data_IF_355864471666
#
_entry.id   IF_355864471666
#
_cell.length_a   1.000
_cell.length_b   1.000
_cell.length_c   1.000
_cell.angle_alpha   90.00
_cell.angle_beta   90.00
_cell.angle_gamma   90.00
#
_symmetry.space_group_name_H-M   'P 1'
#
loop_
_entity.id
_entity.type
_entity.pdbx_description
1 polymer ?
#
# COMPACT_ATOMS: atom_id res chain seq x y z
N UNK A 1 5.97 -15.66 -28.04
CA UNK A 1 6.97 -15.63 -26.45
C UNK A 1 5.91 -16.22 -25.43
N UNK A 2 6.31 -16.83 -24.83
CA UNK A 2 5.30 -17.56 -23.20
C UNK A 2 5.59 -16.80 -22.63
N UNK A 3 5.03 -16.24 -21.62
CA UNK A 3 5.06 -15.86 -20.24
C UNK A 3 4.52 -16.47 -19.12
N UNK A 4 5.29 -16.57 -18.19
CA UNK A 4 5.01 -16.88 -16.98
C UNK A 4 4.90 -15.94 -15.88
N UNK A 5 3.43 -15.96 -15.26
CA UNK A 5 3.59 -14.62 -14.19
C UNK A 5 3.11 -15.68 -12.43
N UNK A 6 4.08 -14.73 -11.86
CA UNK A 6 3.75 -15.62 -10.50
C UNK A 6 3.23 -14.69 -10.10
N UNK A 7 1.59 -15.14 -9.23
CA UNK A 7 0.73 -13.97 -8.74
C UNK A 7 -0.06 -13.38 -9.39
N UNK A 8 -1.12 -13.77 -9.03
CA UNK A 8 -2.52 -12.90 -9.69
C UNK A 8 -3.25 -11.97 -9.12
N UNK A 9 -2.47 -11.25 -8.37
CA UNK A 9 -3.06 -10.20 -7.86
C UNK A 9 -2.86 -8.67 -8.48
N UNK A 10 -3.32 -7.75 -7.98
CA UNK A 10 -3.34 -6.93 -8.96
C UNK A 10 -2.10 -6.10 -10.11
N UNK A 11 -0.79 -6.43 -9.12
CA UNK A 11 0.27 -6.32 -10.04
C UNK A 11 0.72 -7.32 -11.67
N UNK A 12 0.31 -8.78 -11.25
CA UNK A 12 0.09 -9.41 -12.01
C UNK A 12 -1.05 -9.96 -12.93
N UNK A 13 -1.98 -9.49 -12.82
CA UNK A 13 -3.21 -8.99 -13.62
C UNK A 13 -3.43 -8.21 -14.69
N UNK A 14 -2.64 -7.02 -14.27
CA UNK A 14 -2.30 -5.62 -15.08
C UNK A 14 -1.23 -6.03 -15.88
N UNK A 15 -0.06 -6.52 -15.48
CA UNK A 15 1.12 -7.07 -16.31
C UNK A 15 0.33 -7.82 -17.30
N UNK A 16 -0.14 -9.02 -16.90
CA UNK A 16 -0.43 -10.23 -17.38
C UNK A 16 -1.26 -9.80 -18.88
N UNK A 17 -2.79 -8.93 -18.59
CA UNK A 17 -3.63 -8.30 -19.31
C UNK A 17 -2.95 -7.85 -20.45
N UNK A 18 -1.55 -6.93 -20.18
CA UNK A 18 -1.33 -5.43 -20.91
C UNK A 18 0.16 -6.79 -21.57
N UNK A 19 0.18 -7.61 -21.53
CA UNK A 19 1.04 -8.68 -22.30
C UNK A 19 0.15 -9.05 -23.56
N UNK A 20 -0.45 -9.61 -22.79
CA UNK A 20 -1.40 -10.50 -24.10
C UNK A 20 -2.15 -9.57 -25.10
N UNK A 21 -2.69 -8.15 -24.35
CA UNK A 21 -2.82 -7.48 -25.59
C UNK A 21 -1.82 -7.54 -26.42
N UNK A 22 -0.61 -6.97 -26.36
CA UNK A 22 0.57 -7.22 -26.90
C UNK A 22 0.99 -8.39 -27.75
N UNK A 23 0.38 -9.62 -27.78
CA UNK A 23 0.63 -10.80 -28.17
C UNK A 23 1.30 -11.91 -27.69
N UNK A 24 1.50 -11.75 -26.72
CA UNK A 24 2.16 -12.67 -25.51
C UNK A 24 1.48 -13.42 -25.18
N UNK A 25 1.84 -15.10 -25.43
CA UNK A 25 1.02 -16.05 -24.86
C UNK A 25 1.28 -16.08 -23.13
N UNK A 26 0.02 -15.42 -22.01
CA UNK A 26 0.39 -15.39 -20.54
C UNK A 26 -0.03 -16.38 -20.17
N UNK A 27 0.33 -16.93 -18.90
CA UNK A 27 0.15 -17.68 -17.70
C UNK A 27 0.47 -17.16 -16.40
N UNK A 28 -0.92 -16.66 -15.81
CA UNK A 28 -0.85 -16.41 -14.53
C UNK A 28 -1.08 -17.37 -13.29
N UNK A 29 -0.17 -17.37 -12.57
CA UNK A 29 -0.33 -18.86 -11.15
C UNK A 29 -0.36 -18.33 -9.86
N UNK A 30 -1.43 -18.45 -9.02
CA UNK A 30 -1.98 -17.87 -7.86
C UNK A 30 -2.63 -18.94 -7.17
N UNK A 31 -1.73 -18.68 -5.49
CA UNK A 31 -2.51 -20.31 -4.95
C UNK A 31 -4.27 -19.84 -4.39
N UNK A 32 -4.48 -18.23 -4.83
CA UNK A 32 -5.80 -18.35 -4.39
C UNK A 32 -6.70 -18.58 -5.42
N UNK A 33 -7.74 -19.55 -5.71
CA UNK A 33 -9.11 -19.63 -6.72
C UNK A 33 -9.43 -18.34 -7.18
N UNK A 34 -9.42 -17.17 -6.87
CA UNK A 34 -10.27 -16.33 -6.92
C UNK A 34 -11.62 -16.19 -5.89
N UNK A 35 -12.59 -15.27 -6.45
CA UNK A 35 -13.77 -14.49 -5.80
C UNK A 35 -14.78 -15.94 -6.29
N UNK A 36 -15.20 -16.39 -5.21
CA UNK A 36 -16.49 -17.06 -5.03
C UNK A 36 -17.80 -16.39 -5.93
N UNK A 37 -18.23 -17.31 -6.63
CA UNK A 37 -19.58 -16.32 -7.47
C UNK A 37 -20.25 -15.42 -6.58
N UNK A 38 -20.54 -15.85 -4.96
CA UNK A 38 -21.46 -15.04 -4.01
C UNK A 38 -20.42 -15.04 -2.62
N UNK A 39 -21.11 -14.42 -2.12
CA UNK A 39 -20.52 -13.81 -0.55
C UNK A 39 -19.04 -13.15 -0.36
N UNK A 40 -18.39 -13.73 0.63
CA UNK A 40 -17.55 -12.98 0.74
C UNK A 40 -15.49 -13.95 0.17
N UNK A 41 -15.19 -13.16 -0.21
CA UNK A 41 -14.07 -13.95 -0.48
C UNK A 41 -12.65 -13.74 0.31
N UNK A 42 -12.11 -15.07 0.39
CA UNK A 42 -11.26 -15.27 1.58
C UNK A 42 -10.06 -15.06 0.73
N UNK A 43 -9.29 -14.02 0.27
CA UNK A 43 -8.37 -13.97 -0.28
C UNK A 43 -7.18 -14.61 0.34
N UNK A 44 -6.85 -15.60 -0.34
CA UNK A 44 -5.31 -16.40 0.75
C UNK A 44 -4.03 -15.49 0.13
N UNK A 45 -3.23 -15.22 1.15
CA UNK A 45 -1.66 -14.47 0.95
C UNK A 45 -1.95 -13.02 1.04
N UNK A 46 -2.39 -12.44 1.03
CA UNK A 46 -3.06 -11.11 1.16
C UNK A 46 -3.39 -10.90 2.61
N UNK A 47 -2.76 -10.30 3.35
CA UNK A 47 -3.40 -10.22 4.99
C UNK A 47 -4.16 -9.20 4.80
N UNK A 48 -3.88 -7.96 4.32
CA UNK A 48 -4.24 -6.25 4.37
C UNK A 48 -5.55 -6.71 3.09
N UNK A 49 -5.91 -7.98 3.09
CA UNK A 49 -7.43 -7.97 2.03
C UNK A 49 -8.14 -7.10 2.25
N UNK A 50 -9.04 -7.01 3.35
CA UNK A 50 -9.73 -6.73 4.08
C UNK A 50 -9.40 -4.81 5.06
N UNK A 51 -8.48 -4.89 4.81
CA UNK A 51 -7.99 -3.19 5.83
C UNK A 51 -8.50 -2.12 4.66
N UNK A 52 -8.21 -0.84 5.24
CA UNK A 52 -7.82 0.29 4.66
C UNK A 52 -7.53 0.38 3.23
N UNK A 53 -7.73 0.68 2.30
CA UNK A 53 -7.20 1.07 0.80
C UNK A 53 -7.27 2.73 0.63
N UNK A 54 -6.49 3.82 0.73
CA UNK A 54 -6.42 4.51 -0.90
C UNK A 54 -6.07 4.43 -2.01
N UNK A 55 -6.70 4.66 -2.74
CA UNK A 55 -6.04 4.63 -4.16
C UNK A 55 -5.91 5.57 -4.68
N UNK A 56 -4.69 5.99 -5.14
CA UNK A 56 -3.79 7.14 -5.43
C UNK A 56 -3.96 7.51 -6.96
N UNK A 57 -4.14 8.33 -7.62
CA UNK A 57 -4.56 8.91 -9.28
C UNK A 57 -3.60 8.16 -10.04
N UNK A 58 -2.59 7.22 -9.86
CA UNK A 58 -1.62 6.88 -10.55
C UNK A 58 -2.27 5.57 -11.03
N UNK A 59 -2.88 4.96 -9.62
CA UNK A 59 -3.51 3.72 -9.66
C UNK A 59 -4.60 3.57 -10.84
N UNK A 60 -5.71 4.73 -11.20
CA UNK A 60 -6.75 5.13 -11.78
C UNK A 60 -6.28 5.13 -13.27
N UNK A 61 -5.24 6.03 -13.26
CA UNK A 61 -4.24 6.41 -14.54
C UNK A 61 -3.94 5.40 -15.28
N UNK A 62 -2.69 4.87 -14.67
CA UNK A 62 -2.42 3.56 -15.10
C UNK A 62 -3.28 2.19 -15.68
N UNK A 63 -4.40 1.80 -14.83
CA UNK A 63 -5.26 1.12 -15.09
C UNK A 63 -6.22 1.51 -16.58
N UNK A 64 -6.54 2.48 -16.27
CA UNK A 64 -7.73 3.17 -17.84
C UNK A 64 -6.13 3.37 -18.65
N UNK A 65 -5.13 3.54 -18.81
CA UNK A 65 -4.27 3.77 -20.10
C UNK A 65 -4.08 2.66 -20.35
N UNK A 66 -3.78 1.40 -19.21
CA UNK A 66 -3.23 -0.22 -19.57
C UNK A 66 -3.82 -1.21 -19.89
N UNK A 67 -5.58 -0.72 -19.20
CA UNK A 67 -6.24 -1.90 -19.28
C UNK A 67 -7.58 -1.29 -19.07
N UNK A 68 -8.63 -0.41 -19.89
CA UNK A 68 -9.66 0.19 -19.59
C UNK A 68 -10.49 -0.44 -19.41
N UNK A 69 -10.82 -1.57 -19.92
CA UNK A 69 -11.85 -2.72 -19.40
C UNK A 69 -11.99 -2.72 -18.09
N UNK A 70 -10.97 -3.07 -17.75
CA UNK A 70 -11.17 -3.21 -16.22
C UNK A 70 -10.86 -1.93 -15.23
N UNK A 71 -10.85 -1.16 -15.57
CA UNK A 71 -10.86 0.91 -14.89
C UNK A 71 -12.80 0.84 -15.34
N UNK A 72 -13.49 0.54 -16.22
CA UNK A 72 -14.80 0.66 -16.30
C UNK A 72 -15.35 -0.23 -15.30
N UNK A 73 -15.24 -1.39 -15.32
CA UNK A 73 -15.42 -2.53 -14.33
C UNK A 73 -15.66 -2.22 -12.68
N UNK A 74 -14.40 -1.45 -12.52
CA UNK A 74 -14.22 -1.41 -11.08
C UNK A 74 -15.30 0.41 -10.93
N UNK A 75 -15.11 0.97 -12.35
CA UNK A 75 -15.81 2.29 -11.56
C UNK A 75 -17.72 1.51 -11.44
N UNK A 76 -17.85 0.89 -12.35
CA UNK A 76 -19.83 0.01 -12.19
C UNK A 76 -19.39 -0.82 -11.16
N UNK A 77 -18.72 -0.91 -10.12
CA UNK A 77 -18.75 -2.01 -9.09
C UNK A 77 -18.91 -0.75 -7.60
N UNK A 78 -18.87 0.67 -8.29
CA UNK A 78 -19.28 1.22 -7.28
C UNK A 78 -17.85 2.32 -7.39
N UNK A 79 -16.61 2.20 -7.56
CA UNK A 79 -15.61 2.98 -6.92
C UNK A 79 -15.60 4.78 -7.62
N UNK A 80 -15.29 5.11 -6.60
CA UNK A 80 -15.71 6.57 -6.83
C UNK A 80 -14.56 7.48 -6.85
N UNK A 81 -14.59 8.53 -7.62
CA UNK A 81 -13.10 8.92 -8.07
C UNK A 81 -13.41 10.69 -6.85
N UNK A 82 -12.29 10.76 -6.76
CA UNK A 82 -11.98 11.74 -5.45
C UNK A 82 -11.00 13.03 -6.52
N UNK A 83 -11.76 14.00 -6.15
CA UNK A 83 -11.76 15.60 -7.08
C UNK A 83 -10.76 16.54 -5.94
N UNK A 84 -9.45 17.44 -5.72
CA UNK A 84 -9.17 17.39 -4.87
C UNK A 84 -9.25 19.08 -5.32
N UNK A 85 -10.19 19.85 -4.97
CA UNK A 85 -9.49 21.26 -5.00
C UNK A 85 -8.72 22.15 -4.10
N UNK A 86 -7.32 22.81 -4.99
CA UNK A 86 -6.30 22.97 -4.43
C UNK A 86 -6.40 24.59 -4.82
N UNK A 87 -6.70 25.53 -3.91
CA UNK A 87 -6.22 27.26 -4.14
C UNK A 87 -4.98 27.47 -5.32
N UNK A 88 -5.26 28.10 -6.47
CA UNK A 88 -4.69 28.07 -7.04
C UNK A 88 -4.47 27.31 -8.36
N UNK A 89 -4.37 25.90 -8.33
CA UNK A 89 -3.92 25.28 -9.11
C UNK A 89 -5.64 24.53 -9.41
N UNK A 90 -6.69 24.66 -9.12
CA UNK A 90 -8.18 23.89 -9.42
C UNK A 90 -8.40 22.98 -9.11
N UNK A 91 -8.95 22.01 -10.00
CA UNK A 91 -9.55 20.56 -9.79
C UNK A 91 -8.35 19.99 -10.21
N UNK A 92 -7.97 18.64 -8.99
CA UNK A 92 -7.43 17.52 -9.67
C UNK A 92 -7.70 16.50 -9.35
N UNK A 93 -7.20 15.50 -9.78
CA UNK A 93 -7.27 13.99 -9.44
C UNK A 93 -6.66 13.66 -8.23
N UNK A 94 -7.65 13.11 -6.90
CA UNK A 94 -7.69 13.05 -5.68
C UNK A 94 -7.37 11.45 -5.69
N UNK A 95 -7.68 11.05 -6.29
CA UNK A 95 -7.96 9.34 -6.12
C UNK A 95 -8.90 8.63 -6.74
N UNK A 96 -9.24 8.02 -5.79
CA UNK A 96 -10.41 6.44 -6.07
C UNK A 96 -10.92 6.33 -4.59
N UNK A 97 -12.03 6.37 -4.29
CA UNK A 97 -12.82 5.49 -2.88
C UNK A 97 -12.84 3.98 -2.90
N UNK A 98 -12.49 3.49 -2.92
CA UNK A 98 -12.82 1.81 -3.22
C UNK A 98 -12.21 0.78 -2.03
N UNK A 99 -12.57 -0.34 -2.20
CA UNK A 99 -12.24 -1.06 -1.21
C UNK A 99 -11.67 -2.39 -2.10
N UNK A 100 -10.61 -3.15 -1.31
CA UNK A 100 -9.64 -3.50 -2.61
C UNK A 100 -10.31 -4.51 -2.68
N UNK A 101 -11.36 -5.45 -1.72
CA UNK A 101 -12.30 -6.60 -2.42
C UNK A 101 -12.68 -6.05 -3.72
N UNK A 102 -13.48 -4.78 -4.16
CA UNK A 102 -14.33 -4.36 -5.08
C UNK A 102 -13.18 -3.84 -6.44
N UNK A 103 -11.96 -3.40 -6.22
CA UNK A 103 -11.05 -3.50 -6.84
C UNK A 103 -10.32 -4.41 -7.34
N UNK A 104 -9.91 -6.01 -6.67
CA UNK A 104 -9.23 -7.03 -6.92
C UNK A 104 -10.42 -7.82 -7.84
N UNK A 105 -11.68 -7.77 -7.32
CA UNK A 105 -12.90 -8.84 -7.88
C UNK A 105 -12.92 -8.10 -9.52
N UNK A 106 -13.02 -6.52 -9.90
CA UNK A 106 -13.00 -6.58 -10.80
C UNK A 106 -12.03 -6.61 -12.07
N UNK A 107 -10.78 -7.01 -11.79
CA UNK A 107 -9.34 -6.96 -12.23
C UNK A 107 -9.81 -8.62 -12.08
N UNK A 108 -10.20 -9.32 -11.24
CA UNK A 108 -10.17 -10.56 -11.40
C UNK A 108 -11.26 -10.75 -12.61
N UNK A 109 -12.61 -10.73 -12.78
CA UNK A 109 -13.74 -11.24 -13.54
C UNK A 109 -13.21 -10.53 -14.71
N UNK A 110 -12.93 -9.24 -15.22
CA UNK A 110 -11.80 -8.81 -16.41
C UNK A 110 -10.79 -9.78 -17.34
N UNK A 111 -9.97 -10.63 -16.04
CA UNK A 111 -8.76 -10.89 -16.59
C UNK A 111 -9.43 -12.26 -17.19
N UNK A 112 -10.74 -12.85 -16.80
CA UNK A 112 -11.22 -14.05 -17.91
C UNK A 112 -11.84 -13.86 -19.21
N UNK A 113 -11.47 -12.27 -19.73
CA UNK A 113 -11.79 -12.11 -21.38
C UNK A 113 -11.15 -11.74 -22.05
N UNK A 114 -9.44 -11.99 -21.20
CA UNK A 114 -8.73 -11.17 -22.54
C UNK A 114 -8.03 -12.59 -22.71
N UNK A 115 -7.96 -12.58 -24.30
CA UNK A 115 -7.63 -13.18 -25.09
C UNK A 115 -5.93 -13.17 -25.26
N UNK A 116 -5.48 -14.55 -25.10
CA UNK A 116 -4.11 -14.68 -24.42
C UNK A 116 -3.54 -14.81 -22.97
N UNK A 117 -4.23 -14.41 -21.53
CA UNK A 117 -4.10 -14.97 -20.71
C UNK A 117 -4.55 -15.96 -20.04
N UNK A 118 -4.27 -16.81 -19.17
CA UNK A 118 -4.65 -17.83 -18.84
C UNK A 118 -4.63 -17.86 -17.16
N UNK A 119 -4.96 -17.79 -15.94
CA UNK A 119 -5.09 -17.56 -14.98
C UNK A 119 -5.55 -19.23 -14.11
N UNK A 120 -4.30 -19.48 -13.45
CA UNK A 120 -4.21 -20.76 -12.69
C UNK A 120 -4.14 -20.91 -11.41
N UNK A 121 -5.26 -21.43 -10.82
CA UNK A 121 -4.75 -21.80 -9.69
C UNK A 121 -3.42 -22.90 -9.69
N UNK A 122 -2.56 -22.55 -8.02
CA UNK A 122 -1.68 -23.36 -8.09
C UNK A 122 -0.21 -23.10 -7.25
N UNK A 123 0.17 -23.54 -6.39
CA UNK A 123 1.23 -23.09 -5.65
C UNK A 123 2.92 -23.00 -6.82
N UNK A 124 3.90 -22.01 -6.41
CA UNK A 124 4.48 -21.29 -7.47
C UNK A 124 5.95 -22.22 -6.64
N UNK A 125 6.76 -23.06 -6.61
CA UNK A 125 7.36 -23.75 -5.98
C UNK A 125 8.99 -22.94 -5.88
N UNK A 126 9.29 -22.66 -7.06
CA UNK A 126 10.40 -21.92 -7.83
C UNK A 126 10.59 -21.59 -9.06
N UNK A 127 11.58 -20.99 -9.31
CA UNK A 127 12.07 -20.86 -10.90
C UNK A 127 13.11 -21.62 -11.58
N UNK A 128 12.35 -22.17 -12.56
CA UNK A 128 13.44 -23.22 -13.43
C UNK A 128 14.34 -22.28 -14.38
N UNK A 129 15.98 -22.62 -13.71
CA UNK A 129 17.48 -21.98 -14.31
C UNK A 129 17.58 -23.08 -15.15
N UNK A 130 18.32 -22.44 -16.40
CA UNK A 130 18.55 -23.43 -17.55
C UNK A 130 19.76 -22.57 -18.63
N UNK A 131 20.87 -22.96 -18.37
CA UNK A 131 21.52 -22.26 -19.18
C UNK A 131 22.27 -20.63 -19.04
N UNK A 132 22.39 -20.11 -17.62
CA UNK A 132 22.30 -19.12 -17.22
C UNK A 132 21.26 -17.71 -16.81
N UNK A 133 19.98 -18.55 -17.41
CA UNK A 133 18.56 -17.83 -17.27
C UNK A 133 17.51 -18.51 -17.12
N UNK A 134 16.67 -17.91 -16.83
CA UNK A 134 15.27 -18.52 -16.61
C UNK A 134 14.26 -19.19 -17.40
N UNK A 135 14.03 -20.35 -17.36
CA UNK A 135 13.22 -20.83 -18.45
C UNK A 135 11.93 -21.48 -18.16
N UNK A 136 11.03 -21.08 -16.99
CA UNK A 136 9.87 -20.97 -16.48
C UNK A 136 9.78 -21.13 -14.85
N UNK A 137 8.19 -21.90 -14.95
CA UNK A 137 8.87 -21.67 -13.14
C UNK A 137 8.14 -23.05 -12.47
N UNK A 138 8.50 -23.80 -11.40
CA UNK A 138 7.71 -24.99 -10.86
C UNK A 138 6.37 -24.75 -10.34
N UNK A 139 4.98 -25.53 -10.94
CA UNK A 139 4.04 -25.18 -10.18
C UNK A 139 3.62 -26.78 -9.31
N UNK A 140 3.02 -27.22 -8.26
CA UNK A 140 2.31 -27.75 -7.89
C UNK A 140 3.51 -28.97 -8.01
N UNK A 141 5.05 -29.05 -8.59
CA UNK A 141 5.76 -30.10 -8.75
C UNK A 141 6.26 -30.37 -10.11
N UNK A 142 5.79 -29.31 -11.04
CA UNK A 142 5.52 -29.85 -12.59
C UNK A 142 5.97 -28.49 -13.07
N UNK A 143 6.90 -28.02 -13.69
CA UNK A 143 7.59 -27.57 -14.82
C UNK A 143 6.85 -26.95 -16.05
N UNK A 144 6.22 -25.39 -15.79
CA UNK A 144 5.69 -24.73 -16.99
C UNK A 144 6.56 -23.86 -17.39
N UNK A 145 7.09 -24.10 -18.86
CA UNK A 145 7.94 -23.41 -19.61
C UNK A 145 7.76 -22.75 -19.56
N UNK A 146 8.79 -21.28 -19.74
CA UNK A 146 8.47 -19.69 -20.03
C UNK A 146 9.61 -19.15 -20.70
N UNK A 147 9.89 -18.03 -22.06
CA UNK A 147 10.62 -17.46 -22.15
C UNK A 147 11.15 -16.04 -21.36
N UNK A 148 9.61 -15.70 -20.60
CA UNK A 148 10.07 -14.59 -19.75
C UNK A 148 9.14 -15.29 -18.62
N UNK A 149 9.78 -14.67 -17.06
CA UNK A 149 9.06 -14.82 -16.07
C UNK A 149 8.94 -13.85 -15.15
N UNK A 150 7.72 -13.36 -15.05
CA UNK A 150 7.47 -11.74 -13.97
C UNK A 150 7.26 -12.36 -12.59
N UNK A 151 8.21 -12.08 -11.67
CA UNK A 151 7.71 -12.07 -10.39
C UNK A 151 6.78 -11.35 -10.12
N UNK A 152 5.65 -11.53 -9.92
CA UNK A 152 4.22 -10.46 -9.14
C UNK A 152 3.97 -11.09 -7.62
N UNK A 153 4.65 -12.14 -7.23
CA UNK A 153 4.38 -12.47 -6.09
C UNK A 153 3.91 -12.00 -4.82
N UNK A 154 4.10 -10.71 -4.86
CA UNK A 154 4.05 -9.50 -3.72
C UNK A 154 4.87 -10.04 -2.57
N UNK A 155 4.75 -8.71 -1.23
CA UNK A 155 5.72 -9.18 -0.22
C UNK A 155 6.18 -10.41 0.20
N UNK A 156 5.34 -11.17 0.27
CA UNK A 156 5.16 -12.57 1.00
C UNK A 156 5.72 -13.88 0.15
N UNK A 157 6.00 -13.79 -1.30
CA UNK A 157 6.66 -14.16 -2.55
C UNK A 157 7.90 -14.90 -1.90
N UNK A 158 8.54 -16.31 -2.50
CA UNK A 158 9.19 -17.05 -2.10
C UNK A 158 10.31 -17.45 -3.31
N UNK A 159 9.39 -17.46 -4.49
CA UNK A 159 9.67 -18.51 -5.77
C UNK A 159 11.27 -18.01 -6.51
N UNK A 160 11.34 -16.43 -5.86
CA UNK A 160 12.86 -16.24 -6.59
C UNK A 160 13.42 -16.10 -5.53
N UNK A 161 13.48 -16.46 -4.36
CA UNK A 161 14.51 -16.49 -3.24
C UNK A 161 15.77 -17.29 -3.40
N UNK A 162 16.21 -18.41 -4.02
CA UNK A 162 16.86 -19.15 -4.66
C UNK A 162 18.00 -18.45 -6.26
N UNK A 163 17.23 -17.75 -6.56
CA UNK A 163 17.63 -17.23 -7.62
C UNK A 163 17.99 -15.22 -7.82
N UNK A 164 17.41 -14.60 -6.74
CA UNK A 164 17.38 -13.49 -6.42
C UNK A 164 18.33 -13.27 -5.00
N UNK A 165 18.98 -11.66 -5.04
CA UNK A 165 19.64 -11.32 -3.77
C UNK A 165 18.44 -10.81 -2.99
N UNK A 166 18.88 -11.21 -1.52
CA UNK A 166 18.10 -10.21 -0.08
C UNK A 166 17.83 -8.82 -0.79
N UNK A 167 16.97 -8.15 0.12
CA UNK A 167 16.56 -7.23 0.07
C UNK A 167 17.91 -6.03 0.52
N UNK A 168 18.21 -5.21 -0.28
CA UNK A 168 19.43 -4.46 -0.02
C UNK A 168 18.94 -3.45 1.30
N UNK A 169 17.99 -2.96 1.24
CA UNK A 169 17.44 -1.82 2.24
C UNK A 169 16.03 -2.16 2.86
N UNK A 170 16.05 -2.08 4.33
CA UNK A 170 14.62 -2.13 4.86
C UNK A 170 14.46 -3.06 6.38
N UNK A 171 13.53 -3.09 6.44
CA UNK A 171 13.42 -3.94 7.83
C UNK A 171 12.21 -3.79 8.29
N UNK A 172 11.33 -4.09 9.69
CA UNK A 172 10.85 -3.88 10.70
C UNK A 172 10.65 -2.36 11.28
N UNK A 173 9.27 -1.29 10.82
CA UNK A 173 9.05 -0.51 10.56
C UNK A 173 8.58 -0.01 12.44
N UNK A 174 8.74 -0.76 12.80
CA UNK A 174 8.24 -0.67 14.71
C UNK A 174 7.07 -0.19 15.00
N UNK A 175 5.89 -0.25 14.14
CA UNK A 175 4.57 -0.07 13.68
C UNK A 175 3.65 -1.11 13.62
N UNK A 176 2.32 -1.26 14.55
CA UNK A 176 0.87 -2.16 14.31
C UNK A 176 -0.10 -1.45 14.42
N UNK A 177 -1.23 -2.06 13.71
CA UNK A 177 -2.25 -1.27 13.76
C UNK A 177 -3.61 -2.27 13.57
N UNK A 178 -4.56 -2.22 14.29
CA UNK A 178 -5.76 -2.76 14.07
C UNK A 178 -7.00 -1.80 13.11
N UNK A 179 -7.45 -3.04 12.25
CA UNK A 179 -8.64 -2.34 11.45
C UNK A 179 -9.99 -2.83 11.54
N UNK A 180 -11.03 -2.29 11.37
CA UNK A 180 -12.58 -3.02 11.22
C UNK A 180 -13.11 -2.22 10.26
N UNK A 181 -13.61 -2.88 8.97
CA UNK A 181 -14.74 -2.17 8.11
C UNK A 181 -15.91 -1.76 8.86
N UNK A 182 -16.47 -1.21 8.78
CA UNK A 182 -17.93 -0.53 9.05
C UNK A 182 -18.89 -0.68 7.61
N UNK A 183 -20.12 -0.06 7.53
CA UNK A 183 -21.04 0.53 7.12
C UNK A 183 -21.91 1.70 7.46
N UNK A 184 -21.97 2.53 6.82
CA UNK A 184 -23.07 4.12 7.21
C UNK A 184 -24.34 2.81 6.58
N UNK A 185 -25.44 3.57 7.61
CA UNK A 185 -26.82 3.00 7.74
C UNK A 185 -27.49 4.26 6.52
N UNK A 186 -28.72 3.91 5.86
CA UNK A 186 -29.03 4.54 4.63
C UNK A 186 -28.87 5.75 5.07
N UNK A 187 -28.92 6.87 4.29
CA UNK A 187 -29.01 7.98 4.58
C UNK A 187 -27.74 9.08 5.57
N UNK A 188 -27.24 8.14 6.10
CA UNK A 188 -26.22 8.23 7.38
C UNK A 188 -24.94 9.33 6.71
N UNK A 189 -24.76 10.40 7.49
CA UNK A 189 -23.50 11.30 6.68
C UNK A 189 -22.50 11.02 7.14
N UNK A 190 -21.24 10.45 6.47
CA UNK A 190 -19.90 10.47 6.86
C UNK A 190 -19.68 11.21 8.55
N UNK A 191 -18.78 10.82 8.95
CA UNK A 191 -18.39 11.46 10.44
C UNK A 191 -16.93 12.14 9.60
N UNK A 192 -16.68 13.33 10.78
CA UNK A 192 -15.24 14.28 10.38
C UNK A 192 -14.45 13.76 9.46
N UNK A 193 -14.03 14.31 8.36
CA UNK A 193 -13.18 14.20 7.55
C UNK A 193 -12.09 15.37 7.44
N UNK A 194 -10.60 14.57 7.67
CA UNK A 194 -9.05 15.72 7.24
C UNK A 194 -9.25 15.95 6.00
N UNK A 195 -9.60 15.18 4.82
CA UNK A 195 -9.63 15.64 3.26
C UNK A 195 -10.56 14.60 2.40
N UNK A 196 -11.03 14.91 1.21
CA UNK A 196 -11.73 13.55 0.60
C UNK A 196 -11.53 12.23 0.47
N UNK A 197 -10.33 11.88 1.38
CA UNK A 197 -10.07 10.50 1.46
C UNK A 197 -9.87 9.81 2.58
N UNK A 198 -9.82 10.43 3.77
CA UNK A 198 -9.83 9.95 5.22
C UNK A 198 -9.53 11.37 6.37
N UNK A 199 -9.96 10.71 7.50
CA UNK A 199 -9.53 11.42 8.36
C UNK A 199 -8.47 11.15 9.36
N UNK A 200 -7.76 11.73 10.14
CA UNK A 200 -6.71 11.71 10.98
C UNK A 200 -6.80 12.74 12.23
N UNK A 201 -6.07 11.60 13.12
CA UNK A 201 -5.94 12.50 14.50
C UNK A 201 -4.67 11.93 15.00
N UNK A 202 -3.52 12.61 15.14
CA UNK A 202 -2.28 12.22 16.00
C UNK A 202 -2.45 12.25 17.30
N UNK A 203 -1.86 11.23 18.11
CA UNK A 203 -2.30 11.46 19.34
C UNK A 203 -0.68 11.28 20.29
N UNK A 204 -0.54 11.10 21.50
CA UNK A 204 1.04 10.82 22.27
C UNK A 204 0.92 9.13 22.49
N UNK A 205 1.66 9.10 21.65
CA UNK A 205 1.60 7.47 21.51
C UNK A 205 0.92 6.39 20.64
N UNK A 206 0.18 6.87 20.04
CA UNK A 206 -0.91 6.23 19.13
C UNK A 206 -1.75 7.31 18.31
N UNK A 207 -1.88 6.90 17.17
CA UNK A 207 -2.75 7.75 16.08
C UNK A 207 -4.03 6.74 15.36
N UNK A 208 -4.99 7.16 15.26
CA UNK A 208 -6.05 6.85 14.36
C UNK A 208 -6.91 7.28 12.97
N UNK A 209 -6.99 6.50 12.29
CA UNK A 209 -7.31 6.89 10.94
C UNK A 209 -8.53 6.31 10.82
N UNK A 210 -9.73 7.08 9.55
CA UNK A 210 -10.45 6.49 9.09
C UNK A 210 -10.02 6.60 7.12
N UNK A 211 -10.79 5.58 6.82
CA UNK A 211 -10.86 5.54 5.03
C UNK A 211 -12.48 5.67 4.79
N UNK A 212 -12.67 6.59 4.40
CA UNK A 212 -13.73 5.87 3.62
C UNK A 212 -13.62 5.83 2.24
N UNK A 213 -14.66 4.69 1.63
CA UNK A 213 -14.97 3.26 0.70
C UNK A 213 -16.09 4.11 -0.29
N UNK A 214 -16.18 3.27 -0.96
CA UNK A 214 -17.41 3.26 -2.20
C UNK A 214 -18.90 2.81 -1.34
N UNK A 215 -19.83 3.57 -1.60
CA UNK A 215 -21.15 3.19 -1.11
C UNK A 215 -21.41 3.29 0.68
N UNK A 216 -20.79 4.02 0.93
CA UNK A 216 -20.74 3.99 2.56
C UNK A 216 -20.24 2.97 3.30
N UNK A 217 -19.07 2.12 2.80
CA UNK A 217 -18.52 1.38 3.15
C UNK A 217 -17.20 2.82 3.87
N UNK A 218 -16.31 2.32 5.21
CA UNK A 218 -15.32 2.76 5.84
C UNK A 218 -14.58 2.00 6.60
N UNK A 219 -13.29 1.74 6.83
CA UNK A 219 -12.78 1.53 7.84
C UNK A 219 -12.29 2.38 8.93
N UNK A 220 -11.92 1.84 9.80
CA UNK A 220 -11.33 2.37 11.31
C UNK A 220 -9.78 1.98 11.65
N UNK A 221 -8.55 2.63 11.73
CA UNK A 221 -7.71 1.65 12.11
C UNK A 221 -6.97 2.90 13.44
N UNK A 222 -6.79 1.66 14.51
CA UNK A 222 -6.00 2.31 15.57
C UNK A 222 -4.31 1.61 15.16
N UNK A 223 -3.34 2.47 14.94
CA UNK A 223 -2.36 2.42 15.07
C UNK A 223 -1.19 2.74 15.99
N UNK A 224 -0.38 1.81 16.95
CA UNK A 224 0.52 2.00 17.85
C UNK A 224 2.00 1.72 17.20
N UNK A 225 2.91 1.74 18.33
CA UNK A 225 4.52 1.52 18.20
C UNK A 225 4.49 -0.56 18.70
N UNK A 226 5.03 -1.22 18.12
CA UNK A 226 5.10 -2.48 17.98
C UNK A 226 5.27 -3.01 19.78
N UNK A 227 6.18 -1.99 19.96
CA UNK A 227 7.18 -1.88 21.44
C UNK A 227 6.12 -1.86 22.60
N UNK A 228 4.82 -1.42 22.35
CA UNK A 228 3.94 -0.74 23.01
C UNK A 228 2.83 -1.77 23.38
N UNK A 229 2.79 -3.01 24.11
CA UNK A 229 2.13 -3.75 24.74
C UNK A 229 1.25 -3.74 25.22
N UNK A 230 0.65 -3.15 25.96
CA UNK A 230 -0.11 -2.26 26.73
C UNK A 230 -1.45 -2.16 26.05
N UNK A 231 -1.28 -1.72 24.33
CA UNK A 231 -2.20 -0.89 23.43
C UNK A 231 -2.51 -2.80 22.68
N UNK A 232 -2.29 -4.14 23.40
CA UNK A 232 -2.49 -5.31 22.19
C UNK A 232 -3.91 -5.30 21.88
N UNK A 233 -4.25 -4.89 23.43
CA UNK A 233 -5.98 -5.03 23.91
C UNK A 233 -6.85 -4.84 22.90
N UNK A 234 -6.69 -3.64 22.15
CA UNK A 234 -7.07 -2.95 21.22
C UNK A 234 -7.39 -3.86 19.60
N UNK A 235 -7.31 -5.23 19.98
CA UNK A 235 -7.72 -6.63 18.74
C UNK A 235 -8.52 -7.19 19.48
N UNK A 236 -9.60 -6.88 20.70
CA UNK A 236 -10.92 -7.74 20.96
C UNK A 236 -11.32 -6.74 20.57
N UNK A 237 -12.85 -6.74 20.38
CA UNK A 237 -13.89 -6.11 19.90
C UNK A 237 -14.35 -5.15 20.50
N UNK A 238 -14.77 -5.68 21.87
CA UNK A 238 -15.26 -4.88 23.07
C UNK A 238 -14.16 -3.34 23.77
N UNK A 239 -12.68 -4.01 23.90
CA UNK A 239 -12.09 -2.84 23.27
C UNK A 239 -11.76 -1.94 22.29
N UNK A 240 -11.81 -2.41 21.53
CA UNK A 240 -11.85 -1.70 19.88
C UNK A 240 -12.95 -0.61 20.30
N UNK A 241 -13.91 -0.98 20.00
CA UNK A 241 -14.99 -0.27 20.54
C UNK A 241 -15.31 0.68 21.35
N UNK A 242 -14.43 0.65 22.73
CA UNK A 242 -14.88 1.39 23.79
C UNK A 242 -13.64 2.39 23.33
N UNK A 243 -12.05 2.25 22.45
CA UNK A 243 -11.58 3.22 22.35
C UNK A 243 -12.10 4.04 21.50
N UNK A 244 -12.69 3.47 20.40
CA UNK A 244 -13.74 4.05 19.41
C UNK A 244 -14.93 5.19 20.16
N UNK A 245 -15.14 4.75 20.37
CA UNK A 245 -16.26 5.93 21.31
C UNK A 245 -15.45 6.55 22.42
N UNK A 246 -13.99 6.41 23.12
CA UNK A 246 -13.62 7.35 23.82
C UNK A 246 -12.64 8.40 22.67
N UNK A 247 -12.41 8.33 21.55
CA UNK A 247 -11.84 9.39 20.93
C UNK A 247 -13.09 10.02 20.05
N UNK A 248 -13.01 11.33 20.50
CA UNK A 248 -14.06 12.32 19.41
C UNK A 248 -14.78 11.99 18.29
N UNK A 249 -13.67 11.82 17.26
CA UNK A 249 -13.72 11.98 15.95
C UNK A 249 -13.97 10.69 15.68
N UNK A 250 -13.78 9.34 16.07
CA UNK A 250 -14.15 8.01 15.88
C UNK A 250 -15.46 8.06 16.60
N UNK A 251 -16.12 8.25 17.57
CA UNK A 251 -16.98 8.09 18.16
C UNK A 251 -18.20 8.27 17.29
N UNK A 252 -18.46 9.77 16.77
CA UNK A 252 -19.00 10.16 15.27
C UNK A 252 -19.36 9.56 14.09
N UNK A 253 -17.61 8.21 13.70
CA UNK A 253 -18.34 7.65 12.72
C UNK A 253 -18.69 6.37 13.27
N UNK A 254 -17.90 5.85 14.37
CA UNK A 254 -19.18 4.79 14.67
C UNK A 254 -19.96 4.07 15.77
N UNK A 255 -20.68 5.57 15.95
CA UNK A 255 -22.02 5.44 16.90
C UNK A 255 -23.11 4.80 15.81
N UNK A 256 -23.59 3.90 16.52
CA UNK A 256 -24.62 2.74 16.49
C UNK A 256 -25.61 2.94 15.64
N UNK A 257 -26.37 3.95 15.80
CA UNK A 257 -27.30 4.52 15.10
C UNK A 257 -26.82 4.97 13.49
N UNK A 258 -25.65 5.53 13.35
CA UNK A 258 -25.09 5.87 11.86
C UNK A 258 -24.47 4.51 10.92
N UNK A 259 -23.85 3.88 12.02
CA UNK A 259 -23.23 2.89 11.40
C UNK A 259 -22.63 1.47 12.07
N UNK A 260 -22.70 0.47 11.20
CA UNK A 260 -22.37 -1.14 11.48
C UNK A 260 -21.67 -1.79 11.46
N UNK A 261 -20.63 -2.47 12.44
CA UNK A 261 -19.26 -2.88 11.50
C UNK A 261 -19.34 -4.26 11.06
N UNK A 262 -18.73 -4.56 9.86
CA UNK A 262 -19.19 -5.16 8.69
C UNK A 262 -18.00 -6.26 8.49
N UNK A 263 -16.81 -6.16 9.41
CA UNK A 263 -15.63 -7.57 9.86
C UNK A 263 -15.90 -7.41 11.78
N UNK A 264 -14.89 -8.29 11.53
CA UNK A 264 -14.23 -8.35 12.92
C UNK A 264 -13.32 -7.17 13.42
N UNK A 265 -12.43 -7.32 14.31
CA UNK A 265 -11.08 -6.44 14.58
C UNK A 265 -10.32 -7.23 13.68
N UNK A 266 -9.67 -6.81 12.96
CA UNK A 266 -8.48 -7.42 12.28
C UNK A 266 -7.05 -6.69 12.16
N UNK A 267 -6.40 -7.53 13.01
CA UNK A 267 -5.04 -6.74 13.30
C UNK A 267 -4.21 -6.83 12.00
N UNK A 268 -3.44 -6.00 11.71
CA UNK A 268 -2.37 -5.55 10.70
C UNK A 268 -1.01 -5.64 11.71
N UNK A 269 0.13 -6.90 11.28
CA UNK A 269 1.24 -6.79 11.89
C UNK A 269 2.37 -7.07 11.27
N UNK A 270 3.31 -6.96 11.73
CA UNK A 270 4.93 -7.69 11.02
C UNK A 270 4.59 -6.43 9.37
N UNK A 271 4.99 -5.42 9.90
CA UNK A 271 5.04 -4.16 8.79
C UNK A 271 6.50 -4.27 8.66
N UNK A 272 6.72 -3.90 7.55
CA UNK A 272 8.09 -3.67 7.03
C UNK A 272 8.28 -2.56 6.18
N UNK A 273 9.83 -2.32 5.52
CA UNK A 273 10.11 -1.17 4.50
C UNK A 273 10.79 -2.45 4.05
N UNK A 274 10.81 -2.35 2.78
CA UNK A 274 12.14 -3.40 1.70
C UNK A 274 12.49 -2.62 0.62
N UNK A 275 13.42 -2.76 -0.29
CA UNK A 275 13.85 -2.97 -1.12
C UNK A 275 14.64 -4.09 -1.82
N UNK A 276 13.94 -4.56 -3.26
CA UNK A 276 14.94 -5.57 -3.35
C UNK A 276 14.86 -5.41 -5.08
N UNK A 277 16.06 -4.90 -5.38
CA UNK A 277 15.90 -4.99 -6.48
C UNK A 277 16.28 -6.24 -7.72
N UNK A 278 16.68 -6.25 -8.74
CA UNK A 278 16.73 -7.41 -9.62
C UNK A 278 17.87 -8.04 -9.37
N UNK A 279 18.89 -7.78 -9.00
CA UNK A 279 20.32 -8.72 -8.60
C UNK A 279 20.09 -10.15 -8.30
N UNK A 280 21.12 -10.78 -8.87
CA UNK A 280 21.04 -12.28 -8.96
C UNK A 280 21.70 -12.64 -7.72
N UNK A 281 21.14 -14.04 -7.03
CA UNK A 281 21.44 -14.04 -5.39
C UNK A 281 22.64 -14.29 -5.18
N UNK A 282 24.29 -14.03 -5.86
CA UNK A 282 25.06 -14.22 -5.46
C UNK A 282 25.79 -12.51 -5.46
N UNK A 283 24.95 -11.25 -6.09
CA UNK A 283 24.89 -10.07 -6.29
C UNK A 283 25.63 -9.70 -7.59
N UNK A 284 25.46 -10.63 -8.54
CA UNK A 284 25.60 -10.61 -10.27
C UNK A 284 24.29 -9.70 -10.62
N UNK A 285 24.33 -9.12 -11.97
CA UNK A 285 23.48 -8.56 -12.86
C UNK A 285 22.12 -9.69 -12.78
N UNK A 286 21.05 -8.82 -12.88
CA UNK A 286 19.46 -9.17 -13.12
C UNK A 286 19.71 -11.09 -13.86
N UNK A 287 19.14 -11.95 -13.39
CA UNK A 287 18.72 -13.20 -14.08
C UNK A 287 18.22 -12.44 -15.70
N UNK A 288 19.04 -13.27 -17.00
CA UNK A 288 18.09 -13.11 -18.13
C UNK A 288 16.67 -13.91 -17.71
N UNK A 289 15.64 -13.53 -17.88
CA UNK A 289 14.47 -14.38 -18.40
C UNK A 289 13.56 -14.39 -17.36
N UNK A 290 13.97 -13.44 -16.02
CA UNK A 290 13.28 -13.22 -14.68
C UNK A 290 12.91 -11.83 -14.81
N UNK A 291 12.25 -10.76 -14.51
CA UNK A 291 12.14 -9.60 -13.76
C UNK A 291 10.70 -9.81 -12.85
N UNK A 292 10.77 -8.50 -11.62
CA UNK A 292 9.92 -8.81 -10.64
C UNK A 292 9.59 -7.59 -10.49
N UNK A 293 8.37 -7.50 -10.04
CA UNK A 293 7.73 -5.76 -9.67
C UNK A 293 6.59 -6.10 -8.75
N UNK A 294 6.25 -4.78 -8.23
CA UNK A 294 5.36 -4.30 -7.12
C UNK A 294 5.86 -4.50 -5.55
N UNK A 295 5.65 -5.68 -4.91
CA UNK A 295 5.85 -5.59 -3.79
C UNK A 295 7.23 -7.01 -3.62
N UNK A 296 7.12 -7.51 -4.53
CA UNK A 296 8.57 -8.41 -4.83
C UNK A 296 9.65 -7.73 -4.88
N UNK A 297 9.51 -5.75 -5.73
CA UNK A 297 10.27 -4.96 -5.30
C UNK A 297 10.47 -3.90 -4.18
N UNK A 298 9.73 -3.76 -4.03
CA UNK A 298 8.95 -2.50 -3.11
C UNK A 298 8.09 -2.72 -2.14
N UNK A 299 8.11 -3.02 -1.03
CA UNK A 299 7.38 -3.16 0.29
C UNK A 299 7.42 -1.51 1.23
N UNK A 300 6.65 -1.12 1.39
CA UNK A 300 6.07 -0.02 2.23
C UNK A 300 5.14 -0.27 3.09
N UNK A 301 5.22 0.38 4.24
CA UNK A 301 3.72 0.36 5.54
C UNK A 301 2.90 0.99 4.75
N UNK A 302 1.71 0.46 5.51
CA UNK A 302 0.19 1.37 4.79
C UNK A 302 0.36 2.58 5.17
N UNK A 303 1.44 3.41 5.95
CA UNK A 303 0.87 4.49 6.69
C UNK A 303 1.00 5.61 5.49
N UNK A 304 0.88 6.22 4.68
CA UNK A 304 0.67 6.72 3.30
C UNK A 304 0.14 6.47 1.92
N UNK A 305 -0.52 5.29 1.96
CA UNK A 305 -1.14 4.72 1.33
C UNK A 305 -0.48 4.62 -0.51
N UNK A 306 0.88 4.51 -0.27
CA UNK A 306 1.46 4.31 -1.80
C UNK A 306 2.08 2.83 -2.37
N UNK A 307 1.86 2.01 -2.03
CA UNK A 307 2.30 0.85 -2.30
C UNK A 307 1.79 0.40 -3.42
N UNK A 308 0.52 0.47 -4.02
CA UNK A 308 -0.47 0.45 -5.18
C UNK A 308 -0.29 1.38 -6.22
N UNK A 309 0.17 2.40 -5.66
CA UNK A 309 0.58 3.48 -7.10
C UNK A 309 2.08 2.99 -7.41
N UNK A 310 2.73 2.46 -6.07
CA UNK A 310 4.36 2.46 -6.34
C UNK A 310 4.07 1.51 -7.76
N UNK A 311 3.48 -0.19 -7.11
CA UNK A 311 3.05 -1.00 -8.26
C UNK A 311 2.90 -0.94 -9.58
N UNK A 312 1.33 0.39 -9.59
CA UNK A 312 1.26 0.35 -10.79
C UNK A 312 2.21 1.20 -12.06
N UNK A 313 3.16 2.00 -11.15
CA UNK A 313 3.89 2.66 -12.38
C UNK A 313 5.43 1.78 -12.33
N UNK A 314 5.40 1.01 -11.83
CA UNK A 314 6.44 -0.02 -12.09
C UNK A 314 5.76 -1.44 -13.15
N UNK A 315 4.77 -1.49 -13.25
CA UNK A 315 3.82 -1.96 -14.40
C UNK A 315 3.98 -0.90 -15.42
N UNK A 316 3.35 -0.19 -15.36
CA UNK A 316 3.71 0.84 -16.44
C UNK A 316 4.93 1.28 -17.43
N UNK A 317 6.32 1.22 -16.19
CA UNK A 317 7.37 1.35 -16.90
C UNK A 317 8.04 0.05 -17.63
N UNK A 318 7.58 -0.85 -16.90
CA UNK A 318 8.20 -2.42 -17.40
C UNK A 318 7.24 -2.17 -19.08
N UNK A 319 6.34 -2.12 -18.68
CA UNK A 319 5.51 -2.32 -20.56
C UNK A 319 5.79 -1.44 -20.99
N UNK A 320 6.25 -0.03 -20.64
CA UNK A 320 7.36 1.09 -21.71
C UNK A 320 8.46 0.47 -21.74
N UNK A 321 9.10 -0.01 -21.18
CA UNK A 321 10.66 -0.81 -21.67
C UNK A 321 10.01 -1.74 -22.54
N UNK A 322 9.35 -2.89 -22.88
CA UNK A 322 9.23 -3.47 -23.46
C UNK A 322 8.82 -3.20 -25.21
N UNK A 323 7.77 -2.14 -25.35
CA UNK A 323 7.36 -1.35 -26.01
C UNK A 323 8.39 -0.75 -27.02
N UNK A 324 9.99 -0.25 -26.09
CA UNK A 324 11.25 0.31 -27.23
C UNK A 324 11.82 -0.70 -27.61
N UNK A 325 11.38 -1.79 -27.64
CA UNK A 325 11.82 -3.16 -28.66
C UNK A 325 12.91 -3.68 -28.15
N UNK A 326 13.38 -3.55 -26.76
CA UNK A 326 14.76 -4.32 -25.67
C UNK A 326 13.80 -6.05 -25.70
N UNK A 327 15.47 -6.69 -25.80
CA UNK A 327 15.36 -7.93 -25.53
C UNK A 327 14.27 -7.96 -23.95
N UNK A 328 12.94 -9.03 -24.56
CA UNK A 328 12.33 -8.65 -23.28
C UNK A 328 12.79 -10.01 -22.09
N UNK A 329 13.78 -10.63 -22.88
CA UNK A 329 14.60 -11.60 -21.50
C UNK A 329 15.88 -10.72 -20.61
N UNK A 330 15.69 -9.68 -20.70
CA UNK A 330 16.79 -8.80 -20.52
C UNK A 330 16.38 -7.43 -20.17
N UNK A 331 15.22 -7.13 -20.05
CA UNK A 331 14.40 -6.28 -19.89
C UNK A 331 14.63 -5.87 -17.95
N UNK A 332 15.29 -6.86 -16.94
CA UNK A 332 15.47 -6.64 -15.70
C UNK A 332 16.56 -5.36 -15.26
N UNK A 333 17.42 -5.55 -16.23
CA UNK A 333 18.33 -4.26 -16.01
C UNK A 333 18.06 -2.81 -16.23
N UNK A 334 17.79 -2.42 -17.24
CA UNK A 334 17.41 -1.17 -17.37
C UNK A 334 16.11 -0.82 -16.28
N UNK A 335 15.21 -1.86 -16.54
CA UNK A 335 14.39 -1.72 -14.87
C UNK A 335 14.72 -1.26 -13.54
N UNK A 336 15.43 -2.68 -13.30
CA UNK A 336 16.16 -2.48 -12.18
C UNK A 336 16.74 -0.72 -11.93
N UNK A 337 17.81 -0.11 -13.27
CA UNK A 337 18.23 0.81 -12.88
C UNK A 337 17.13 2.17 -12.84
N UNK A 338 15.84 1.95 -13.30
CA UNK A 338 14.55 2.53 -13.14
C UNK A 338 14.34 2.56 -11.41
N UNK A 339 14.07 1.68 -11.12
CA UNK A 339 13.56 1.44 -9.75
C UNK A 339 14.44 1.94 -9.07
N UNK A 340 15.77 1.79 -8.89
CA UNK A 340 16.80 2.41 -8.57
C UNK A 340 16.23 3.93 -8.22
N UNK A 341 16.23 4.88 -9.22
CA UNK A 341 16.08 6.01 -9.64
C UNK A 341 14.54 6.21 -9.04
N UNK A 342 13.61 5.85 -9.46
CA UNK A 342 12.48 6.17 -9.27
C UNK A 342 11.44 5.61 -7.53
N UNK A 343 11.70 4.43 -7.12
CA UNK A 343 11.29 3.32 -5.87
C UNK A 343 12.04 3.67 -5.02
N UNK A 344 13.32 3.43 -4.93
CA UNK A 344 13.80 3.42 -3.79
C UNK A 344 14.30 4.46 -3.19
N UNK A 345 14.27 5.84 -3.25
CA UNK A 345 13.77 6.85 -2.80
C UNK A 345 12.66 6.96 -2.00
N UNK A 346 11.32 6.00 -2.77
CA UNK A 346 10.10 6.24 -1.23
C UNK A 346 10.40 5.26 -0.48
N UNK A 347 11.22 4.18 -0.60
CA UNK A 347 11.46 3.06 0.53
C UNK A 347 12.45 3.86 1.56
N UNK A 348 13.29 4.83 1.01
CA UNK A 348 13.96 5.48 2.41
C UNK A 348 13.39 6.82 2.60
N UNK A 349 12.47 6.88 2.30
CA UNK A 349 11.81 7.85 3.07
C UNK A 349 10.42 7.77 3.57
N UNK A 350 9.90 6.44 3.90
CA UNK A 350 9.08 6.04 4.56
C UNK A 350 9.96 4.82 5.74
N UNK A 351 11.43 4.72 5.70
CA UNK A 351 12.22 3.85 6.36
C UNK A 351 13.05 4.87 7.77
N UNK A 352 12.54 6.01 7.19
CA UNK A 352 13.14 7.52 7.92
C UNK A 352 11.77 7.67 8.36
N UNK A 353 10.72 8.19 8.21
CA UNK A 353 9.86 8.61 8.43
C UNK A 353 8.99 7.44 9.65
N UNK A 354 8.96 6.42 9.54
CA UNK A 354 8.59 5.34 10.68
C UNK A 354 9.50 5.27 11.50
N UNK A 355 10.62 5.36 11.31
CA UNK A 355 11.48 5.13 12.42
C UNK A 355 11.09 6.31 13.22
N UNK A 356 10.84 7.20 12.67
CA UNK A 356 11.54 8.84 13.65
C UNK A 356 10.08 8.87 14.28
N UNK A 357 8.72 8.71 13.57
CA UNK A 357 7.34 8.32 14.15
C UNK A 357 7.51 7.50 15.63
N UNK A 358 7.87 6.61 15.46
CA UNK A 358 8.17 5.47 16.42
C UNK A 358 8.94 5.88 17.49
N UNK A 359 10.25 6.81 17.55
CA UNK A 359 11.03 7.32 18.27
C UNK A 359 10.15 8.46 18.81
N UNK A 360 9.71 9.43 18.42
CA UNK A 360 8.83 10.35 19.19
C UNK A 360 7.42 9.92 19.99
N UNK A 361 7.11 8.37 19.83
CA UNK A 361 6.08 8.14 20.65
C UNK A 361 6.49 7.72 21.41
N UNK A 362 7.62 6.85 21.75
CA UNK A 362 8.42 6.46 22.65
C UNK A 362 9.73 8.05 23.26
N UNK A 363 8.84 9.39 23.25
CA UNK A 363 9.23 10.61 24.03
C UNK A 363 10.17 11.14 23.46
N UNK A 364 10.66 10.66 22.42
CA UNK A 364 12.08 11.32 21.75
C UNK A 364 11.46 12.98 20.71
N UNK A 365 11.85 14.23 20.88
CA UNK A 365 11.76 15.19 20.46
C UNK A 365 12.49 14.83 19.03
N UNK A 366 11.77 16.32 18.24
CA UNK A 366 12.23 16.63 17.03
C UNK A 366 14.04 16.04 16.87
N UNK A 367 13.92 15.68 16.33
CA UNK A 367 15.97 15.44 16.01
C UNK A 367 16.64 16.49 14.28
N UNK A 368 16.77 17.70 15.38
CA UNK A 368 17.62 18.95 13.95
C UNK A 368 18.64 18.19 13.95
N UNK A 369 19.55 17.41 14.39
CA UNK A 369 21.07 16.72 13.88
C UNK A 369 21.10 16.50 12.62
N UNK A 370 19.81 16.10 11.45
CA UNK A 370 19.88 15.41 10.27
C UNK A 370 18.97 16.04 9.98
N UNK A 371 18.48 15.46 8.41
CA UNK A 371 17.64 16.18 7.55
C UNK A 371 15.88 15.59 8.42
N UNK A 372 15.13 16.39 8.72
CA UNK A 372 13.74 16.02 8.95
C UNK A 372 13.17 15.34 7.89
N UNK A 373 12.20 14.74 8.78
CA UNK A 373 11.62 13.54 8.25
C UNK A 373 10.51 14.22 7.18
N UNK A 374 10.42 13.65 5.93
CA UNK A 374 8.80 14.06 5.34
C UNK A 374 7.98 15.01 5.60
N UNK A 375 7.27 13.93 6.83
CA UNK A 375 5.99 13.90 7.77
C UNK A 375 6.44 15.40 8.71
N UNK A 376 7.60 15.71 9.31
CA UNK A 376 7.68 16.76 9.98
C UNK A 376 7.86 17.73 9.02
N UNK A 377 8.20 17.77 7.54
CA UNK A 377 8.50 18.92 6.86
C UNK A 377 7.22 19.52 7.13
N UNK A 378 6.44 18.73 6.24
CA UNK A 378 4.46 18.95 5.92
C UNK A 378 4.13 19.32 7.00
N UNK A 379 4.21 18.75 8.15
CA UNK A 379 3.40 19.67 9.65
C UNK A 379 3.62 20.74 9.79
N UNK A 380 5.43 21.77 9.39
CA UNK A 380 5.79 22.45 9.91
C UNK A 380 5.11 23.70 8.59
N UNK A 381 4.15 23.01 7.61
CA UNK A 381 3.09 23.92 6.90
C UNK A 381 2.15 24.75 7.55
N UNK A 382 1.68 24.04 8.50
CA UNK A 382 0.83 24.83 9.41
C UNK A 382 1.48 26.44 10.15
N UNK A 383 2.54 26.49 9.80
CA UNK A 383 3.39 28.11 10.31
C UNK A 383 3.90 28.60 8.93
N UNK A 384 4.36 28.00 8.14
CA UNK A 384 5.00 28.25 6.92
C UNK A 384 4.51 27.91 5.81
N UNK A 385 3.21 28.80 5.34
CA UNK A 385 2.81 28.82 3.95
C UNK A 385 3.79 28.05 3.22
N UNK A 386 4.91 28.69 2.97
CA UNK A 386 6.13 28.52 1.74
C UNK A 386 6.15 27.33 1.76
N UNK A 387 5.75 26.41 2.77
CA UNK A 387 6.48 24.82 2.55
C UNK A 387 5.09 23.98 1.74
N UNK A 388 3.92 24.24 2.34
CA UNK A 388 2.89 23.81 1.09
C UNK A 388 2.79 23.79 0.08
N UNK A 389 3.00 24.79 -0.89
CA UNK A 389 3.46 24.85 -2.40
C UNK A 389 4.15 24.00 -2.97
N UNK A 390 5.34 23.94 -2.69
CA UNK A 390 6.45 22.90 -3.00
C UNK A 390 6.48 21.53 -2.36
N UNK A 391 5.42 21.42 -1.11
CA UNK A 391 4.96 19.81 -1.12
C UNK A 391 4.25 19.17 -1.91
N UNK A 392 3.37 19.72 -2.57
CA UNK A 392 2.41 19.17 -3.36
C UNK A 392 2.74 18.32 -4.35
N UNK A 393 3.90 18.74 -4.95
CA UNK A 393 4.62 17.35 -5.53
C UNK A 393 5.05 16.23 -4.73
N UNK A 394 5.52 15.82 -4.17
CA UNK A 394 5.83 15.18 -3.36
C UNK A 394 4.31 14.62 -2.74
N UNK A 395 3.09 15.33 -2.28
CA UNK A 395 2.04 14.69 -1.98
C UNK A 395 1.38 13.83 -2.85
N UNK A 396 1.14 14.55 -3.58
CA UNK A 396 0.60 13.75 -4.97
C UNK A 396 1.39 12.30 -5.50
N UNK A 397 2.95 12.42 -5.32
CA UNK A 397 3.85 11.15 -6.03
C UNK A 397 3.71 11.34 -7.32
N UNK A 398 3.93 12.94 -7.97
CA UNK A 398 4.43 13.39 -9.03
C UNK A 398 5.98 13.68 -8.90
N UNK A 399 6.42 14.36 -7.83
CA UNK A 399 7.92 14.14 -7.78
C UNK A 399 8.35 13.47 -6.59
N UNK A 400 9.77 13.41 -6.10
CA UNK A 400 10.40 12.59 -5.57
C UNK A 400 10.80 12.82 -3.98
N UNK A 401 11.10 11.85 -2.80
CA UNK A 401 11.52 13.14 -1.85
C UNK A 401 12.20 14.33 -1.69
N UNK A 402 13.40 13.98 -2.18
CA UNK A 402 13.89 15.06 -2.44
C UNK A 402 13.47 16.37 -3.11
N UNK A 403 12.28 16.69 -3.59
CA UNK A 403 11.87 17.38 -3.96
C UNK A 403 11.48 18.46 -2.35
N UNK A 404 11.45 17.94 -1.27
CA UNK A 404 11.10 18.75 -0.23
C UNK A 404 12.52 19.29 0.21
N UNK A 405 13.95 18.81 -0.06
CA UNK A 405 15.23 19.73 0.73
C UNK A 405 14.87 21.08 0.34
N UNK A 406 14.36 21.78 -0.68
CA UNK A 406 15.03 23.33 -0.69
C UNK A 406 13.76 23.82 0.47
N UNK A 407 12.93 23.61 0.86
CA UNK A 407 12.25 23.73 2.03
C UNK A 407 11.92 23.23 3.07
N UNK A 408 13.50 21.93 3.61
CA UNK A 408 13.61 21.69 4.63
C UNK A 408 14.40 22.98 5.88
N UNK A 409 14.95 23.37 5.34
CA UNK A 409 15.72 24.46 5.78
C UNK A 409 14.37 25.54 7.03
N UNK A 410 13.27 25.68 5.83
CA UNK A 410 12.28 26.51 6.95
C UNK A 410 11.88 25.69 7.06
N UNK A 411 11.08 24.07 7.57
CA UNK A 411 10.46 23.48 8.33
C UNK A 411 11.42 23.72 9.28
N UNK A 412 13.17 23.60 9.35
CA UNK A 412 13.64 23.02 10.35
C UNK A 412 13.76 24.28 11.53
N UNK A 413 13.49 25.52 10.89
CA UNK A 413 13.84 27.06 11.30
C UNK A 413 12.61 27.15 12.34
N UNK A 414 11.07 26.27 11.89
CA UNK A 414 9.79 26.39 12.49
C UNK A 414 10.08 25.47 14.24
N UNK A 415 10.91 24.78 14.06
CA UNK A 415 10.97 23.38 15.05
C UNK A 415 12.63 23.94 15.86
N UNK A 416 12.96 24.47 15.02
CA UNK A 416 14.21 24.86 15.93
C UNK A 416 13.41 26.41 16.88
N UNK A 417 12.05 27.15 16.40
CA UNK A 417 11.55 28.02 17.18
C UNK A 417 10.72 27.63 18.58
N UNK A 418 10.98 25.83 18.53
CA UNK A 418 10.41 25.30 19.95
C UNK A 418 8.70 25.01 19.10
N UNK A 419 8.10 25.35 18.08
CA UNK A 419 7.11 24.84 17.59
C UNK A 419 6.99 23.40 17.46
N UNK A 420 5.90 22.90 18.07
CA UNK A 420 5.55 20.89 17.69
C UNK A 420 4.10 21.19 17.55
N UNK A 421 4.06 19.96 16.15
CA UNK A 421 2.54 19.63 16.10
C UNK A 421 1.31 19.49 17.29
N UNK A 422 0.66 20.00 17.67
CA UNK A 422 -0.10 19.61 18.49
C UNK A 422 -0.91 18.73 18.53
N UNK A 423 -0.90 17.46 19.64
CA UNK A 423 -1.63 16.36 19.59
C UNK A 423 -3.24 16.63 19.44
N UNK A 424 -4.04 15.60 18.35
CA UNK A 424 -5.21 15.40 18.32
C UNK A 424 -6.24 15.63 20.16
N UNK A 425 -7.33 16.49 20.29
CA UNK A 425 -7.96 15.86 21.62
C UNK A 425 -8.54 14.84 21.33
N UNK A 426 -8.20 14.51 22.56
CA UNK A 426 -8.90 12.97 22.94
C UNK A 426 -7.90 12.34 24.27
N UNK A 427 -7.85 11.20 24.06
CA UNK A 427 -7.94 10.49 25.41
C UNK A 427 -6.08 10.08 24.94
N UNK A 428 -5.38 10.36 26.42
CA UNK A 428 -3.88 10.21 25.98
C UNK A 428 -3.49 8.69 26.41
N UNK A 429 -2.20 8.03 25.61
CA UNK A 429 -1.83 6.86 25.64
C UNK A 429 -2.20 6.14 26.93
N UNK A 430 -2.06 6.86 27.76
CA UNK A 430 -2.32 6.28 29.15
C UNK A 430 -3.88 6.07 29.68
N UNK A 431 -4.28 7.05 29.54
CA UNK A 431 -6.11 7.18 29.01
C UNK A 431 -6.77 6.05 28.49
N UNK A 432 -5.87 5.88 27.34
CA UNK A 432 -6.78 4.70 26.52
C UNK A 432 -6.22 3.19 27.18
N UNK A 433 -4.79 2.72 27.66
CA UNK A 433 -4.46 2.12 28.44
C UNK A 433 -5.63 1.43 29.82
N UNK A 434 -5.46 2.61 30.54
CA UNK A 434 -6.29 2.43 31.61
C UNK A 434 -7.97 1.78 31.02
N UNK A 435 -8.50 2.80 30.24
CA UNK A 435 -9.95 2.12 29.41
C UNK A 435 -10.11 0.60 29.07
N UNK A 436 -8.94 0.09 28.01
CA UNK A 436 -8.83 -1.16 27.67
C UNK A 436 -8.73 -2.11 28.82
N UNK A 437 -8.09 -2.00 30.38
CA UNK A 437 -7.97 -2.55 30.74
C UNK A 437 -9.08 -3.28 31.27
N UNK A 438 -9.64 -1.99 31.92
CA UNK A 438 -11.00 -2.02 32.41
C UNK A 438 -12.35 -2.69 31.80
N UNK A 439 -12.19 -2.95 30.58
CA UNK A 439 -13.06 -3.11 29.36
C UNK A 439 -12.90 -4.76 29.45
N UNK A 440 -11.55 -4.78 29.59
CA UNK A 440 -10.59 -6.30 29.03
C UNK A 440 -11.21 -7.56 30.60
N UNK A 441 -11.09 -6.45 32.12
CA UNK A 441 -11.44 -7.47 32.91
C UNK A 441 -12.69 -7.56 33.05
N UNK A 442 -13.38 -6.74 32.88
CA UNK A 442 -15.10 -6.95 32.88
C UNK A 442 -15.79 -7.75 32.11
N UNK A 443 -14.99 -8.16 30.62
CA UNK A 443 -15.34 -9.42 30.35
C UNK A 443 -14.84 -10.68 30.60
N UNK A 444 -14.00 -10.74 31.61
CA UNK A 444 -13.73 -12.00 32.08
C UNK A 444 -14.50 -12.86 33.06
#
# INVERSE_FOLDING_TARGET
MRVAIVGAGPAGLLVGSALAERGYDVVAVDRDPGPPPQGAWPRRGVMQFHHAHGFRPQVGQVLEEQWPTAFAAWMALGAEPITLELPGLGQLPGGHRSRRDTFERALRACSLDVAGLAVRQGHVDGVVCSGGRAGGIVVDGSTLEADLVVDASGRSGRATDDVRAPSSLGGPCGMAYVDRQYRLSDGAEPGPMSNPLFWRADFDGYQALVFLHERGYFSVLLVRPTADTSLKGLRHAAAFDAACGAIPGLAEWTDRGRARPVTGVLPGGALYNAYRGQRGAGGESALPGLVSIGDAVTTTTPTVGRGLAMTFLQVQRLLALLDTGVDPTLVAEPFDAWCEKNMLPWVVDHTHMDGDQVRRWQGGDVDLTRRLPSDLILSAAEVDPRIHRVSLGYQGMVELPASLDPVEPLARAVYESGWRPAPTSGPTRDGLVALLEAVLSNAR
#
